data_IF_610235179580
#
_entry.id   IF_610235179580
#
_cell.length_a   1.000
_cell.length_b   1.000
_cell.length_c   1.000
_cell.angle_alpha   90.00
_cell.angle_beta   90.00
_cell.angle_gamma   90.00
#
_symmetry.space_group_name_H-M   'P 1'
#
loop_
_entity.id
_entity.type
_entity.pdbx_description
1 polymer ?
#
# COMPACT_ATOMS: atom_id res chain seq x y z
N UNK A 1 -17.04 2.17 -12.28
CA UNK A 1 -16.25 3.16 -13.20
C UNK A 1 -15.49 3.72 -12.96
N UNK A 2 -14.11 3.79 -12.43
CA UNK A 2 -13.21 5.01 -12.01
C UNK A 2 -13.36 5.82 -12.64
N UNK A 3 -13.42 6.95 -12.99
CA UNK A 3 -13.29 8.16 -13.65
C UNK A 3 -12.57 8.96 -12.84
N UNK A 4 -11.01 8.79 -13.18
CA UNK A 4 -9.80 9.57 -12.51
C UNK A 4 -9.75 10.95 -13.81
N UNK A 5 -10.35 12.26 -13.04
CA UNK A 5 -10.21 13.06 -13.85
C UNK A 5 -8.58 13.76 -13.83
N UNK A 6 -7.87 13.58 -15.43
CA UNK A 6 -6.79 13.62 -16.06
C UNK A 6 -6.40 15.49 -16.33
N UNK A 7 -6.23 16.32 -15.81
CA UNK A 7 -5.49 17.66 -15.72
C UNK A 7 -4.91 18.02 -16.35
N UNK A 8 -3.90 17.20 -17.63
CA UNK A 8 -3.04 17.27 -18.04
C UNK A 8 -3.55 17.06 -19.73
N UNK A 9 -3.61 17.84 -20.54
CA UNK A 9 -3.54 17.35 -21.68
C UNK A 9 -2.03 17.19 -22.35
N UNK A 10 -1.81 16.30 -22.76
CA UNK A 10 -0.48 15.60 -23.60
C UNK A 10 -1.05 15.08 -25.10
N UNK A 11 -0.52 15.15 -26.07
CA UNK A 11 -1.51 14.10 -26.98
C UNK A 11 -0.06 13.37 -27.43
N UNK A 12 -0.48 11.91 -28.22
CA UNK A 12 0.33 11.28 -29.06
C UNK A 12 1.75 10.18 -28.30
N UNK A 13 1.22 9.56 -28.15
CA UNK A 13 1.87 7.88 -27.89
C UNK A 13 1.32 6.35 -28.01
N UNK A 14 1.87 5.82 -28.94
CA UNK A 14 1.72 4.89 -29.83
C UNK A 14 1.52 3.73 -28.73
N UNK A 15 0.42 2.54 -28.87
CA UNK A 15 0.16 1.28 -27.88
C UNK A 15 1.28 0.61 -27.82
N UNK A 16 2.42 0.61 -27.23
CA UNK A 16 3.31 -0.47 -26.51
C UNK A 16 4.19 -0.07 -25.54
N UNK A 17 3.43 0.55 -24.56
CA UNK A 17 4.18 0.79 -23.22
C UNK A 17 3.63 0.06 -22.13
N UNK A 18 2.73 -0.72 -22.06
CA UNK A 18 1.92 -1.33 -20.74
C UNK A 18 2.80 -2.34 -20.36
N UNK A 19 3.65 -2.55 -20.63
CA UNK A 19 4.86 -3.07 -19.46
C UNK A 19 5.82 -2.68 -18.82
N UNK A 20 5.62 -0.90 -18.76
CA UNK A 20 7.04 -0.46 -18.28
C UNK A 20 7.09 -0.45 -17.24
N UNK A 21 7.70 -1.47 -16.62
CA UNK A 21 8.55 -1.21 -15.02
C UNK A 21 8.45 -2.79 -14.60
N UNK A 22 8.91 -3.70 -15.62
CA UNK A 22 9.71 -5.00 -15.19
C UNK A 22 11.00 -4.30 -15.06
N UNK A 23 11.53 -3.85 -13.94
CA UNK A 23 12.57 -4.14 -13.25
C UNK A 23 12.51 -5.81 -13.27
N UNK A 24 13.34 -6.21 -13.88
CA UNK A 24 13.75 -7.59 -14.00
C UNK A 24 14.82 -7.91 -12.74
N UNK A 25 13.70 -8.62 -11.79
CA UNK A 25 13.93 -8.78 -10.70
C UNK A 25 15.48 -10.57 -10.50
N UNK A 26 15.58 -10.60 -11.64
CA UNK A 26 16.77 -11.49 -12.01
C UNK A 26 17.36 -10.96 -11.96
N UNK A 27 18.06 -9.28 -12.11
CA UNK A 27 19.35 -8.55 -12.34
C UNK A 27 20.04 -8.59 -10.72
N UNK A 28 21.35 -9.35 -10.66
CA UNK A 28 22.39 -9.26 -9.51
C UNK A 28 21.79 -8.03 -8.77
N UNK A 29 22.61 -6.60 -9.88
CA UNK A 29 21.59 -5.42 -9.22
C UNK A 29 20.81 -5.14 -8.55
N UNK A 30 20.03 -4.98 -9.23
CA UNK A 30 18.25 -5.16 -8.60
C UNK A 30 18.00 -5.59 -7.71
N UNK A 31 18.25 -6.80 -7.20
CA UNK A 31 18.70 -7.84 -5.82
C UNK A 31 19.19 -6.97 -4.68
N UNK A 32 20.32 -6.58 -5.01
CA UNK A 32 21.31 -5.76 -4.27
C UNK A 32 20.46 -4.40 -3.79
N UNK A 33 20.46 -3.52 -4.76
CA UNK A 33 19.78 -2.48 -3.97
C UNK A 33 18.59 -2.29 -3.44
N UNK A 34 18.13 -3.27 -3.84
CA UNK A 34 16.73 -3.80 -2.86
C UNK A 34 17.40 -4.37 -1.18
N UNK A 35 17.78 -5.38 -1.21
CA UNK A 35 18.44 -5.35 -0.16
C UNK A 35 18.79 -4.46 1.10
N UNK A 36 19.71 -3.52 0.07
CA UNK A 36 20.58 -2.25 0.56
C UNK A 36 19.14 -1.27 1.46
N UNK A 37 18.18 -0.85 0.63
CA UNK A 37 17.18 -0.37 0.79
C UNK A 37 16.29 -0.88 2.74
N UNK A 38 16.16 -2.14 1.80
CA UNK A 38 15.36 -3.15 3.28
C UNK A 38 16.20 -3.12 4.19
N UNK A 39 17.15 -2.85 4.76
CA UNK A 39 18.50 -3.20 5.76
C UNK A 39 19.04 -1.43 6.29
N UNK A 40 19.19 -0.88 5.11
CA UNK A 40 19.89 0.52 5.74
C UNK A 40 17.97 1.38 6.07
N UNK A 41 17.26 1.34 5.49
CA UNK A 41 15.88 2.30 5.87
C UNK A 41 15.28 2.27 6.95
N UNK A 42 15.22 0.57 7.55
CA UNK A 42 14.54 0.66 8.95
C UNK A 42 15.19 1.09 10.46
N UNK A 43 16.45 1.42 10.37
CA UNK A 43 17.15 2.42 11.74
C UNK A 43 17.37 3.24 11.43
N UNK A 44 17.05 4.01 10.10
CA UNK A 44 16.84 5.59 9.62
C UNK A 44 15.74 5.66 9.50
N UNK A 45 14.43 4.97 9.94
CA UNK A 45 13.67 5.44 10.10
C UNK A 45 12.65 5.25 11.81
N UNK A 46 13.23 4.48 12.14
CA UNK A 46 13.22 4.97 13.80
C UNK A 46 13.91 5.61 14.31
N UNK A 47 15.01 6.26 14.23
CA UNK A 47 15.81 7.11 13.69
C UNK A 47 15.27 8.62 13.96
N UNK A 48 14.83 8.74 12.31
CA UNK A 48 14.19 10.31 12.01
C UNK A 48 12.70 10.41 12.62
N UNK A 49 12.17 8.92 12.73
CA UNK A 49 10.82 9.00 12.92
C UNK A 49 10.37 9.04 14.39
N UNK A 50 11.27 7.81 14.77
CA UNK A 50 11.16 7.08 15.63
C UNK A 50 10.07 5.67 15.43
N UNK A 51 9.86 5.39 14.09
CA UNK A 51 9.34 4.39 13.45
C UNK A 51 9.27 3.06 13.98
N UNK A 52 7.54 2.66 14.52
CA UNK A 52 7.25 1.49 14.83
C UNK A 52 6.30 0.75 14.70
N UNK A 53 6.26 -0.85 14.54
CA UNK A 53 5.11 -1.64 13.83
C UNK A 53 4.40 -1.61 15.49
N UNK A 54 3.28 -1.92 15.31
CA UNK A 54 1.96 -2.60 16.24
C UNK A 54 1.27 -3.53 15.33
N UNK A 55 0.80 -4.42 16.37
CA UNK A 55 0.19 -5.79 15.56
C UNK A 55 1.45 -6.79 14.75
N UNK A 56 0.52 -7.36 13.77
CA UNK A 56 1.51 -8.53 13.20
C UNK A 56 0.35 -9.39 12.04
N UNK A 57 0.82 -9.72 11.41
CA UNK A 57 0.00 -10.61 10.22
C UNK A 57 -0.01 -11.57 10.59
N UNK A 58 -0.94 -12.81 10.58
CA UNK A 58 -1.17 -14.09 11.27
C UNK A 58 -0.11 -15.10 10.00
N UNK A 59 0.84 -15.42 10.03
CA UNK A 59 1.29 -16.27 8.84
C UNK A 59 0.32 -17.03 7.73
N UNK A 60 -0.29 -17.59 8.48
CA UNK A 60 -1.13 -18.49 7.68
C UNK A 60 -2.12 -17.50 6.46
N UNK A 61 -2.61 -16.50 6.45
CA UNK A 61 -3.39 -15.15 6.06
C UNK A 61 -2.65 -14.76 4.95
N UNK A 62 -1.16 -15.51 4.92
CA UNK A 62 0.25 -14.89 4.18
C UNK A 62 0.14 -16.00 2.88
N UNK A 63 0.21 -17.26 2.97
CA UNK A 63 0.61 -18.57 2.47
C UNK A 63 -0.19 -18.59 1.01
N UNK A 64 -0.99 -18.12 1.24
CA UNK A 64 -2.25 -18.49 -0.41
C UNK A 64 -2.30 -16.80 -1.21
N UNK A 65 -1.42 -15.47 -1.04
CA UNK A 65 -1.42 -14.07 -1.12
C UNK A 65 -2.44 -14.04 -0.50
N UNK A 66 -2.40 -12.14 0.19
CA UNK A 66 -3.39 -11.47 0.07
C UNK A 66 -3.09 -10.25 -0.29
N UNK A 67 -4.08 -8.93 0.51
CA UNK A 67 -4.31 -7.67 -0.26
C UNK A 67 -4.23 -6.86 1.06
N UNK A 68 -3.50 -5.49 1.06
CA UNK A 68 -3.01 -5.23 2.04
C UNK A 68 -3.58 -4.00 1.53
N UNK A 69 -4.15 -2.83 2.38
CA UNK A 69 -4.90 -1.55 2.25
C UNK A 69 -4.22 -0.70 3.19
N UNK A 70 -3.38 0.31 2.75
CA UNK A 70 -3.24 1.57 3.81
C UNK A 70 -3.25 2.83 3.36
N UNK A 71 -3.46 3.51 4.17
CA UNK A 71 -4.02 5.03 4.00
C UNK A 71 -2.23 5.21 3.24
N UNK A 72 -2.44 6.52 2.99
CA UNK A 72 -1.74 7.31 1.69
C UNK A 72 -0.95 8.90 2.25
N UNK A 73 -0.16 9.13 3.33
CA UNK A 73 -0.24 10.05 4.42
C UNK A 73 1.94 10.33 4.13
N UNK A 74 2.32 9.30 3.47
CA UNK A 74 4.22 10.00 3.52
C UNK A 74 4.72 9.64 2.35
N UNK A 75 5.39 9.97 1.89
CA UNK A 75 6.58 9.79 0.68
C UNK A 75 7.13 8.43 0.71
N UNK A 76 7.57 8.16 1.62
CA UNK A 76 8.36 6.95 1.87
C UNK A 76 7.20 5.45 2.12
N UNK A 77 6.40 5.82 2.45
CA UNK A 77 5.43 5.09 2.99
C UNK A 77 5.37 3.74 2.09
N UNK A 78 5.63 3.22 0.91
CA UNK A 78 5.83 2.46 0.30
C UNK A 78 6.86 1.83 0.48
N UNK A 79 7.69 2.32 0.69
CA UNK A 79 9.31 1.80 1.18
C UNK A 79 9.20 0.95 2.53
N UNK A 80 8.50 1.68 4.01
CA UNK A 80 8.09 1.69 5.53
C UNK A 80 7.40 -0.16 5.06
N UNK A 81 6.37 0.22 4.42
CA UNK A 81 5.64 -1.01 4.26
C UNK A 81 6.45 -2.31 3.65
N UNK A 82 7.34 -2.16 2.39
CA UNK A 82 8.21 -3.18 2.27
C UNK A 82 9.41 -3.23 2.99
N UNK A 83 9.53 -2.63 4.31
CA UNK A 83 10.44 -2.70 5.45
C UNK A 83 9.76 -3.83 6.36
N UNK A 84 8.79 -3.25 6.57
CA UNK A 84 8.04 -4.51 7.91
C UNK A 84 7.54 -5.51 6.96
N UNK A 85 6.97 -5.89 5.52
CA UNK A 85 6.54 -7.28 5.09
C UNK A 85 8.08 -7.44 4.44
N UNK A 86 9.24 -7.39 4.95
CA UNK A 86 10.26 -7.73 3.82
C UNK A 86 10.46 -9.29 3.72
N UNK A 87 9.93 -9.95 4.56
CA UNK A 87 10.05 -11.13 4.43
C UNK A 87 8.93 -11.58 3.00
N UNK A 88 8.05 -10.78 2.11
CA UNK A 88 6.75 -11.25 1.25
C UNK A 88 7.50 -10.55 0.15
N UNK A 89 6.90 -11.03 -0.92
CA UNK A 89 7.12 -10.32 -2.08
C UNK A 89 5.86 -9.30 -2.44
N UNK A 90 5.92 -7.99 -2.17
CA UNK A 90 4.96 -6.92 -2.52
C UNK A 90 4.93 -6.77 -3.87
N UNK A 91 3.77 -6.20 -4.11
CA UNK A 91 2.91 -5.61 -5.44
C UNK A 91 2.48 -4.34 -4.91
N UNK A 92 2.86 -3.08 -5.79
CA UNK A 92 1.91 -1.74 -5.62
C UNK A 92 1.60 -1.22 -6.52
N UNK A 93 0.07 -1.12 -5.99
CA UNK A 93 -0.47 -0.26 -7.35
C UNK A 93 -0.17 1.32 -7.34
N UNK A 94 -0.16 1.51 -8.11
CA UNK A 94 0.53 3.50 -8.96
C UNK A 94 -0.54 3.14 -10.24
N UNK A 95 -0.44 4.96 -9.84
CA UNK A 95 -0.69 5.51 -11.64
C UNK A 95 0.37 5.47 -12.77
N UNK A 96 0.33 4.70 -13.66
CA UNK A 96 1.72 4.88 -14.44
C UNK A 96 2.47 5.77 -14.45
N UNK A 97 1.74 7.47 -14.48
CA UNK A 97 2.26 8.43 -14.46
C UNK A 97 3.35 8.31 -13.25
N UNK A 98 2.72 7.85 -12.12
CA UNK A 98 3.57 8.19 -11.21
C UNK A 98 5.49 7.15 -11.40
N UNK A 99 4.98 6.34 -11.78
CA UNK A 99 6.19 5.16 -12.01
C UNK A 99 7.27 6.25 -13.41
N UNK A 100 6.97 7.07 -13.66
CA UNK A 100 7.68 7.71 -14.35
C UNK A 100 8.16 8.87 -13.83
N UNK A 101 7.79 9.23 -12.50
CA UNK A 101 8.96 10.71 -11.76
C UNK A 101 10.15 9.74 -11.30
N UNK A 102 11.07 10.40 -12.09
CA UNK A 102 12.71 9.93 -11.80
C UNK A 102 12.92 9.37 -10.71
N UNK A 103 13.06 10.05 -9.11
CA UNK A 103 13.53 8.90 -8.08
C UNK A 103 12.41 8.30 -7.66
N UNK A 104 11.05 9.03 -7.19
CA UNK A 104 9.82 8.04 -6.40
C UNK A 104 9.41 7.32 -7.53
N UNK A 105 9.68 7.08 -8.83
CA UNK A 105 8.71 6.25 -10.00
C UNK A 105 10.01 4.90 -9.45
N UNK A 106 11.47 5.28 -9.75
CA UNK A 106 12.60 4.23 -9.73
C UNK A 106 12.24 3.72 -8.49
N UNK A 107 11.76 4.13 -7.09
CA UNK A 107 11.66 3.37 -5.66
C UNK A 107 10.65 2.42 -5.58
N UNK A 108 9.09 3.22 -6.45
CA UNK A 108 8.02 1.74 -6.56
C UNK A 108 8.34 1.29 -7.57
N UNK A 109 9.11 1.10 -9.00
CA UNK A 109 9.53 0.01 -9.36
C UNK A 109 10.22 -1.03 -8.48
N UNK A 110 10.86 -0.49 -8.03
CA UNK A 110 12.14 -1.23 -7.17
C UNK A 110 11.09 -2.22 -6.15
N UNK A 111 10.21 -1.38 -5.60
CA UNK A 111 9.16 -2.36 -4.27
C UNK A 111 8.37 -2.88 -5.12
N UNK A 112 8.27 -2.96 -6.59
CA UNK A 112 7.45 -3.95 -7.20
C UNK A 112 6.21 -3.57 -7.66
N UNK A 113 6.25 -2.23 -7.83
CA UNK A 113 5.12 -1.14 -9.11
C UNK A 113 4.51 -1.57 -9.95
N UNK A 114 3.00 -1.70 -9.94
CA UNK A 114 2.04 -2.36 -11.14
C UNK A 114 1.62 -0.77 -11.58
N UNK A 115 2.32 -0.35 -12.46
CA UNK A 115 1.23 1.07 -13.35
C UNK A 115 -0.56 0.55 -13.72
N UNK A 116 -1.30 1.27 -12.68
CA UNK A 116 -2.54 1.32 -13.33
C UNK A 116 -2.77 2.20 -14.43
N UNK A 117 -2.90 1.38 -15.70
CA UNK A 117 -3.46 2.15 -16.99
C UNK A 117 -5.03 2.87 -16.98
N UNK A 118 -5.15 4.11 -17.85
CA UNK A 118 -5.73 5.33 -17.69
C UNK A 118 -7.09 4.87 -18.96
N UNK A 119 -6.91 3.31 -19.57
CA UNK A 119 -7.71 3.00 -20.08
C UNK A 119 -8.23 2.03 -20.15
N UNK A 120 -9.58 0.85 -20.15
CA UNK A 120 -9.82 0.01 -19.59
C UNK A 120 -9.37 -0.98 -20.31
N UNK A 121 -9.03 -0.94 -21.86
CA UNK A 121 -8.06 -1.77 -22.89
C UNK A 121 -6.79 -2.51 -21.65
N UNK A 122 -6.33 -1.37 -21.18
CA UNK A 122 -4.78 -1.98 -20.27
C UNK A 122 -5.13 -2.38 -19.12
N UNK A 123 -6.64 -2.89 -18.59
CA UNK A 123 -6.90 -3.94 -17.59
C UNK A 123 -6.56 -5.20 -17.07
N UNK A 124 -6.80 -5.71 -18.65
CA UNK A 124 -6.60 -7.42 -18.54
C UNK A 124 -5.55 -7.70 -18.21
N UNK A 125 -4.08 -7.34 -19.06
CA UNK A 125 -2.89 -7.43 -18.61
C UNK A 125 -2.68 -7.53 -17.24
N UNK A 126 -3.05 -6.35 -16.16
CA UNK A 126 -2.40 -5.71 -15.11
C UNK A 126 -2.97 -6.81 -14.55
N UNK A 127 -4.45 -6.95 -14.30
CA UNK A 127 -5.24 -8.51 -13.75
C UNK A 127 -4.82 -9.54 -13.14
N UNK A 128 -4.19 -9.32 -15.00
CA UNK A 128 -3.52 -10.95 -14.94
C UNK A 128 -2.30 -10.99 -14.48
N UNK A 129 -1.77 -9.97 -14.40
CA UNK A 129 0.07 -9.88 -13.43
C UNK A 129 -0.91 -9.92 -11.85
N UNK A 130 -1.59 -9.31 -11.36
CA UNK A 130 -1.90 -9.16 -9.90
C UNK A 130 -2.47 -10.40 -9.68
N UNK A 131 -3.06 -11.05 -10.61
CA UNK A 131 -3.77 -12.51 -9.98
C UNK A 131 -2.64 -13.42 -9.85
N UNK A 132 -1.75 -13.58 -10.78
CA UNK A 132 -0.48 -14.28 -10.60
C UNK A 132 0.43 -14.20 -9.69
N UNK A 133 0.76 -13.05 -9.15
CA UNK A 133 1.75 -12.41 -7.88
C UNK A 133 0.89 -12.88 -6.47
N UNK A 134 -0.96 -12.78 -6.65
CA UNK A 134 -1.83 -13.21 -5.32
C UNK A 134 -1.36 -14.67 -4.98
N UNK A 135 -1.46 -15.79 -6.81
CA UNK A 135 -1.49 -17.04 -6.51
C UNK A 135 -0.34 -17.95 -5.81
N UNK A 136 0.90 -16.40 -6.40
CA UNK A 136 2.13 -17.32 -6.16
C UNK A 136 2.45 -16.87 -4.31
N UNK A 137 1.40 -16.50 -3.79
CA UNK A 137 2.17 -16.15 -2.08
C UNK A 137 2.10 -14.67 -2.14
N UNK A 138 2.15 -13.90 -2.97
CA UNK A 138 2.22 -12.04 -3.00
C UNK A 138 1.67 -11.43 -2.25
N UNK A 139 2.22 -10.41 -1.59
CA UNK A 139 0.78 -9.58 -1.35
C UNK A 139 1.03 -8.46 -2.32
N UNK A 140 -0.38 -7.56 -2.29
CA UNK A 140 -1.05 -6.62 -3.36
C UNK A 140 -1.24 -5.82 -2.22
N UNK A 141 -0.48 -4.56 -2.23
CA UNK A 141 -0.53 -3.05 -1.46
C UNK A 141 -1.60 -2.38 -2.29
N UNK A 142 -2.53 -1.98 -1.19
CA UNK A 142 -3.35 -0.86 -2.41
C UNK A 142 -3.62 0.68 -1.21
N UNK A 143 -3.43 1.78 -1.87
CA UNK A 143 -3.51 3.03 -1.46
C UNK A 143 -5.06 3.18 -1.60
N UNK A 144 -6.30 2.92 -0.50
CA UNK A 144 -7.81 2.78 -1.00
C UNK A 144 -7.68 4.64 -1.17
N UNK A 145 -7.12 5.54 -0.76
CA UNK A 145 -7.32 7.12 -0.74
C UNK A 145 -6.78 7.59 -2.57
N UNK A 146 -6.43 6.58 -2.86
CA UNK A 146 -6.39 6.67 -4.02
C UNK A 146 -4.81 8.25 -4.63
N UNK A 147 -4.48 8.68 -3.38
CA UNK A 147 -3.63 10.13 -3.72
C UNK A 147 -2.75 10.37 -2.35
N UNK A 148 -1.80 10.72 -2.48
CA UNK A 148 -0.90 10.96 -1.53
C UNK A 148 -1.26 12.34 -0.99
N UNK A 149 -1.51 12.62 0.37
CA UNK A 149 -1.60 13.98 1.22
C UNK A 149 -0.18 13.33 2.13
N UNK A 150 0.90 14.18 1.98
CA UNK A 150 1.62 14.07 3.16
C UNK A 150 1.51 14.77 4.31
N UNK A 151 1.66 14.08 5.49
CA UNK A 151 1.12 14.91 6.79
C UNK A 151 -0.04 14.23 7.26
N UNK A 152 -1.06 13.72 6.01
CA UNK A 152 -2.37 13.83 7.02
C UNK A 152 -2.70 12.67 8.04
N UNK A 153 -3.57 13.49 8.63
CA UNK A 153 -4.11 12.67 9.95
C UNK A 153 -5.54 11.67 10.28
N UNK A 154 -6.25 11.95 8.97
CA UNK A 154 -7.43 11.58 9.12
C UNK A 154 -7.64 10.70 7.83
N UNK A 155 -7.87 9.83 8.09
CA UNK A 155 -8.93 8.83 7.37
C UNK A 155 -9.35 9.46 6.02
N UNK A 156 -9.05 9.42 4.71
CA UNK A 156 -9.57 10.23 3.39
C UNK A 156 -11.35 9.24 3.30
N UNK A 157 -11.53 9.66 1.86
CA UNK A 157 -12.56 8.34 1.61
C UNK A 157 -11.79 7.37 0.55
N UNK A 158 -12.64 6.68 0.75
CA UNK A 158 -11.94 5.25 -0.42
C UNK A 158 -12.31 5.12 -1.60
N UNK A 159 -11.50 4.85 -2.54
CA UNK A 159 -12.03 4.51 -3.65
C UNK A 159 -12.76 2.84 -3.80
N UNK A 160 -13.57 2.89 -4.35
CA UNK A 160 -14.36 1.32 -4.25
C UNK A 160 -13.41 0.20 -5.08
N UNK A 161 -12.72 0.82 -5.96
CA UNK A 161 -11.70 0.14 -7.00
C UNK A 161 -11.09 -1.15 -6.26
N UNK A 162 -10.20 -0.90 -4.60
CA UNK A 162 -9.30 -1.48 -3.91
C UNK A 162 -10.56 -2.83 -3.51
N UNK A 163 -11.48 -2.52 -2.88
CA UNK A 163 -12.63 -3.41 -2.66
C UNK A 163 -13.09 -4.24 -3.56
N UNK A 164 -13.36 -3.67 -4.81
CA UNK A 164 -14.09 -4.39 -5.86
C UNK A 164 -13.02 -5.62 -6.19
N UNK A 165 -11.36 -5.04 -6.64
CA UNK A 165 -10.57 -5.84 -7.26
C UNK A 165 -10.47 -7.05 -5.57
N UNK A 166 -10.12 -6.92 -4.47
CA UNK A 166 -10.31 -7.71 -3.34
C UNK A 166 -11.28 -8.92 -3.88
N UNK A 167 -12.45 -8.71 -3.67
CA UNK A 167 -13.61 -9.10 -4.11
C UNK A 167 -13.59 -9.95 -4.96
N UNK A 168 -13.18 -9.29 -6.33
CA UNK A 168 -12.61 -10.56 -7.30
C UNK A 168 -11.91 -11.67 -6.94
N UNK A 169 -10.47 -11.36 -6.83
CA UNK A 169 -9.43 -12.23 -6.68
C UNK A 169 -9.74 -13.20 -5.68
N UNK A 170 -10.61 -12.83 -4.35
CA UNK A 170 -11.34 -13.38 -3.10
C UNK A 170 -10.09 -13.85 -2.09
N UNK A 171 -9.20 -12.93 -2.08
CA UNK A 171 -8.16 -13.04 -1.13
C UNK A 171 -7.99 -12.03 0.41
N UNK A 172 -7.72 -12.59 1.92
CA UNK A 172 -7.96 -11.89 2.75
C UNK A 172 -7.39 -10.41 2.80
N UNK A 173 -7.95 -9.61 3.18
CA UNK A 173 -7.48 -8.06 3.08
C UNK A 173 -7.42 -8.02 4.26
N UNK A 174 -6.03 -6.92 4.40
CA UNK A 174 -5.09 -6.43 5.61
C UNK A 174 -5.29 -5.34 5.96
N UNK A 175 -5.82 -4.46 6.66
CA UNK A 175 -5.70 -3.35 7.10
C UNK A 175 -4.56 -2.80 7.57
N UNK A 176 -3.85 -1.53 7.28
CA UNK A 176 -2.58 -0.87 7.92
C UNK A 176 -3.24 0.00 7.74
N UNK A 177 -2.53 0.97 8.93
CA UNK A 177 -2.81 2.43 8.95
C UNK A 177 -1.47 2.87 9.58
N UNK A 178 -0.92 4.00 8.73
CA UNK A 178 0.04 4.44 8.98
C UNK A 178 -0.69 5.65 9.44
N UNK A 179 0.02 6.10 10.92
CA UNK A 179 -0.13 6.97 12.20
C UNK A 179 0.63 7.75 12.55
N UNK A 180 0.70 9.54 12.51
CA UNK A 180 1.49 9.99 13.68
C UNK A 180 1.42 9.70 15.20
N UNK A 181 2.28 10.22 15.91
CA UNK A 181 2.15 9.83 17.28
C UNK A 181 2.94 10.84 17.73
N UNK A 182 2.38 11.53 19.17
CA UNK A 182 3.20 12.62 19.75
C UNK A 182 4.51 11.95 20.84
N UNK A 183 5.92 12.45 20.37
CA UNK A 183 7.27 12.17 21.19
C UNK A 183 7.60 13.05 22.06
N UNK A 184 8.30 12.39 23.23
CA UNK A 184 8.52 13.46 24.14
C UNK A 184 9.97 13.31 24.77
N UNK A 185 11.13 14.13 24.70
CA UNK A 185 12.21 14.02 25.60
C UNK A 185 11.73 13.52 26.60
N UNK A 186 13.25 12.86 27.49
CA UNK A 186 13.39 12.28 29.13
C UNK A 186 12.95 13.62 29.89
N UNK A 187 13.41 15.05 29.26
CA UNK A 187 13.16 16.24 30.31
C UNK A 187 11.76 16.82 30.00
N UNK A 188 10.61 16.09 29.28
CA UNK A 188 8.79 16.23 28.93
C UNK A 188 8.95 17.36 28.12
N UNK A 189 10.35 17.36 27.26
CA UNK A 189 10.14 18.38 26.01
C UNK A 189 9.20 17.91 24.65
N UNK A 190 8.17 18.67 23.91
CA UNK A 190 7.68 17.96 23.12
C UNK A 190 9.07 17.69 21.51
N UNK A 191 8.77 16.56 21.39
CA UNK A 191 9.97 16.04 20.09
C UNK A 191 8.74 16.67 18.98
N UNK A 192 9.17 15.93 17.70
CA UNK A 192 8.70 15.84 16.37
C UNK A 192 7.99 14.65 16.31
N UNK A 193 6.63 14.72 16.17
CA UNK A 193 5.87 13.29 16.37
C UNK A 193 6.22 12.35 15.32
N UNK A 194 6.73 10.78 16.40
CA UNK A 194 6.74 9.82 15.60
C UNK A 194 5.95 9.25 14.62
N UNK A 195 5.91 8.17 13.43
CA UNK A 195 5.16 7.72 13.16
C UNK A 195 5.26 5.68 13.54
N UNK A 196 4.02 5.33 13.61
CA UNK A 196 3.70 4.08 13.23
C UNK A 196 2.92 3.37 12.51
N UNK A 197 3.33 2.20 11.95
CA UNK A 197 2.47 1.02 11.41
C UNK A 197 1.64 0.56 11.93
N UNK A 198 0.41 0.52 11.75
CA UNK A 198 -0.52 -0.35 12.75
C UNK A 198 -1.29 -1.33 12.11
N UNK A 199 -0.91 -2.25 12.10
CA UNK A 199 -1.43 -3.65 11.30
C UNK A 199 -2.49 -4.42 11.90
N UNK A 200 -3.98 -3.88 11.68
CA UNK A 200 -5.33 -4.52 11.91
C UNK A 200 -5.51 -6.48 11.79
N UNK A 201 -6.32 -6.25 12.11
CA UNK A 201 -7.10 -8.17 11.66
C UNK A 201 -7.51 -8.13 10.69
N UNK A 202 -7.07 -9.28 9.84
CA UNK A 202 -7.40 -9.74 8.34
C UNK A 202 -8.92 -9.59 8.27
N UNK A 203 -9.41 -8.99 7.69
CA UNK A 203 -11.11 -9.10 7.33
C UNK A 203 -10.97 -10.22 5.53
N UNK A 204 -11.86 -11.48 6.05
CA UNK A 204 -11.95 -12.43 5.35
C UNK A 204 -13.33 -11.41 4.09
N UNK A 205 -13.49 -11.96 2.40
CA UNK A 205 -14.42 -11.60 2.05
C UNK A 205 -15.73 -12.16 2.23
N UNK A 206 -16.26 -11.32 2.33
CA UNK A 206 -17.78 -11.90 2.34
C UNK A 206 -18.42 -12.58 1.71
N UNK A 207 -19.05 -13.88 1.92
CA UNK A 207 -18.97 -15.16 0.86
C UNK A 207 -20.87 -15.41 0.88
N UNK A 208 -21.64 -14.27 1.55
CA UNK A 208 -23.15 -14.52 1.60
C UNK A 208 -23.73 -13.54 0.18
N UNK A 209 -22.33 -12.06 -0.02
CA UNK A 209 -22.81 -11.54 -0.88
C UNK A 209 -21.82 -11.39 -1.91
N UNK A 210 -22.40 -10.55 -3.31
CA UNK A 210 -21.40 -11.09 -4.23
C UNK A 210 -21.46 -9.15 -4.85
N UNK A 211 -19.97 -9.14 -5.80
CA UNK A 211 -20.81 -7.94 -6.64
C UNK A 211 -20.09 -6.55 -5.75
N UNK A 212 -20.67 -5.74 -5.77
CA UNK A 212 -20.79 -4.44 -5.52
C UNK A 212 -21.04 -4.34 -3.90
N UNK A 213 -22.34 -5.30 -3.53
CA UNK A 213 -22.71 -5.26 -2.09
C UNK A 213 -21.57 -5.67 -0.91
N UNK A 214 -20.69 -6.81 -1.57
CA UNK A 214 -19.87 -6.91 -0.98
C UNK A 214 -18.42 -6.36 -0.50
N UNK A 215 -18.38 -5.87 -2.02
CA UNK A 215 -17.12 -4.50 -1.69
C UNK A 215 -17.36 -3.43 -0.64
N UNK A 216 -18.53 -3.09 -1.01
CA UNK A 216 -18.94 -2.14 -0.11
C UNK A 216 -18.98 -2.57 1.45
N UNK A 217 -19.63 -3.74 2.11
CA UNK A 217 -19.36 -4.20 3.38
C UNK A 217 -17.77 -4.37 3.86
N UNK A 218 -17.12 -4.56 3.12
CA UNK A 218 -15.56 -5.19 3.27
C UNK A 218 -14.94 -3.84 3.66
N UNK A 219 -15.47 -2.48 2.71
CA UNK A 219 -15.13 -1.25 2.65
C UNK A 219 -15.15 -0.66 4.27
N UNK A 220 -16.42 -1.10 4.30
CA UNK A 220 -17.12 -0.27 5.67
C UNK A 220 -16.45 -1.36 6.64
N UNK A 221 -16.17 -2.41 6.96
CA UNK A 221 -15.33 -2.95 7.73
C UNK A 221 -14.02 -2.52 8.05
N UNK A 222 -13.47 -2.67 6.79
CA UNK A 222 -11.80 -1.72 6.94
C UNK A 222 -11.48 -0.53 7.34
N UNK A 223 -12.69 0.30 7.47
CA UNK A 223 -12.95 1.45 7.32
C UNK A 223 -12.92 1.70 8.61
N UNK A 224 -13.79 0.98 9.39
CA UNK A 224 -14.45 1.50 10.73
C UNK A 224 -12.88 0.62 11.83
N UNK A 225 -12.23 -0.35 11.43
CA UNK A 225 -10.95 -0.73 11.70
C UNK A 225 -10.47 0.55 11.74
N UNK A 226 -9.98 0.60 10.77
CA UNK A 226 -8.94 1.36 10.58
C UNK A 226 -9.05 3.02 11.34
N UNK A 227 -10.64 3.54 11.51
CA UNK A 227 -10.69 4.48 11.60
C UNK A 227 -10.87 4.25 13.50
N UNK A 228 -11.05 2.99 14.19
CA UNK A 228 -10.79 2.74 15.74
C UNK A 228 -9.67 2.94 15.95
N UNK A 229 -8.44 2.29 15.18
CA UNK A 229 -6.86 2.32 15.09
C UNK A 229 -6.49 3.93 15.15
N UNK A 230 -7.23 4.31 14.63
CA UNK A 230 -6.69 6.04 14.31
C UNK A 230 -7.30 6.75 15.67
N UNK A 231 -8.42 6.42 16.13
CA UNK A 231 -8.54 6.86 17.19
C UNK A 231 -8.53 6.71 18.31
N UNK A 232 -7.64 5.32 18.74
CA UNK A 232 -6.95 5.01 19.89
C UNK A 232 -5.58 5.69 20.00
N UNK A 233 -5.07 6.55 19.60
CA UNK A 233 -3.75 7.12 19.84
C UNK A 233 -4.14 8.03 20.74
N UNK A 234 -3.60 7.81 22.23
CA UNK A 234 -3.12 8.49 23.08
C UNK A 234 -3.90 7.95 23.88
N UNK A 235 -4.30 6.95 24.06
CA UNK A 235 -4.90 5.50 25.71
C UNK A 235 -4.13 4.66 25.71
N UNK A 236 -2.94 4.72 25.67
CA UNK A 236 -1.63 3.68 25.73
C UNK A 236 -0.24 4.66 26.71
N UNK A 237 -0.69 5.73 26.93
CA UNK A 237 0.15 6.65 27.64
C UNK A 237 -0.47 7.56 28.77
N UNK A 238 -1.70 6.73 29.54
CA UNK A 238 -2.29 7.50 30.52
C UNK A 238 -2.34 6.58 31.62
#
# INVERSE_FOLDING_TARGET
MILVKDRTGSKNGTADSTLVGVFDSKRPLYRIVKWLILHIFPPVFRLLYGFRVVGRIPEEKMQNGCISVCNHVHKLDCVMLACVFQDYTMQFLSLESNLHILVAGAIVRLMGGIGLPAKLDGWRPVLKRIKQGLDEGQMLQIYPEGELIDGCRTLRAFQPGAFQITCWFRKPMIPCLLRFYPRFSKSGRRKRDGMELVILEPVDIPTDKKGKRAATELETQIRCQMEAARLAVGREGA
#
